data_IF_164967962769
#
_entry.id   IF_164967962769
#
_cell.length_a   1.000
_cell.length_b   1.000
_cell.length_c   1.000
_cell.angle_alpha   90.00
_cell.angle_beta   90.00
_cell.angle_gamma   90.00
#
_symmetry.space_group_name_H-M   'P 1'
#
loop_
_entity.id
_entity.type
_entity.pdbx_description
1 polymer ?
#
# COMPACT_ATOMS: atom_id res chain seq x y z
N UNK A 1 -13.88 19.07 57.29
CA UNK A 1 -13.87 17.76 56.50
C UNK A 1 -12.99 18.26 55.22
N UNK A 2 -12.12 17.79 54.50
CA UNK A 2 -11.40 17.98 53.17
C UNK A 2 -11.38 17.21 52.90
N UNK A 3 -11.65 17.06 51.48
CA UNK A 3 -11.14 16.59 50.20
C UNK A 3 -10.50 15.16 50.51
N UNK A 4 -11.65 13.70 49.82
CA UNK A 4 -10.76 13.20 49.16
C UNK A 4 -11.57 12.61 47.50
N UNK A 5 -11.71 13.95 46.82
CA UNK A 5 -11.14 13.69 45.23
C UNK A 5 -10.25 13.06 45.00
N UNK A 6 -9.35 11.98 45.16
CA UNK A 6 -9.02 11.29 44.65
C UNK A 6 -9.45 11.39 43.13
N UNK A 7 -8.72 12.18 42.50
CA UNK A 7 -9.10 12.23 40.41
C UNK A 7 -7.75 10.93 40.46
N UNK A 8 -8.56 9.72 40.28
CA UNK A 8 -7.85 8.80 39.53
C UNK A 8 -6.71 9.15 38.43
N UNK A 9 -5.45 9.50 38.48
CA UNK A 9 -4.54 9.85 37.43
C UNK A 9 -4.20 8.16 37.67
N UNK A 10 -5.00 7.47 37.10
CA UNK A 10 -4.74 5.81 36.75
C UNK A 10 -5.51 5.34 36.16
N UNK A 11 -6.37 5.64 34.56
CA UNK A 11 -6.69 4.75 33.77
C UNK A 11 -6.39 5.14 32.31
N UNK A 12 -5.01 4.99 32.18
CA UNK A 12 -4.60 4.94 30.44
C UNK A 12 -5.00 4.07 30.09
N UNK A 13 -6.02 3.33 30.23
CA UNK A 13 -6.49 1.63 29.66
C UNK A 13 -8.15 2.07 29.46
N UNK A 14 -8.07 2.85 28.68
CA UNK A 14 -9.92 2.26 28.54
C UNK A 14 -9.76 2.30 26.69
N UNK A 15 -10.25 1.72 25.96
CA UNK A 15 -9.84 1.36 24.37
C UNK A 15 -10.32 2.94 23.69
N UNK A 16 -11.05 3.78 24.55
CA UNK A 16 -11.47 5.22 23.95
C UNK A 16 -9.83 5.91 24.15
N UNK A 17 -9.11 5.84 24.82
CA UNK A 17 -7.36 6.37 24.54
C UNK A 17 -7.06 5.69 23.46
N UNK A 18 -7.07 4.37 23.69
CA UNK A 18 -6.55 3.48 21.97
C UNK A 18 -6.82 3.96 20.76
N UNK A 19 -8.14 4.23 20.99
CA UNK A 19 -8.75 4.70 19.54
C UNK A 19 -8.36 5.92 19.32
N UNK A 20 -8.37 6.56 20.00
CA UNK A 20 -7.65 8.11 20.12
C UNK A 20 -6.27 7.79 19.20
N UNK A 21 -5.53 7.43 20.09
CA UNK A 21 -4.15 7.29 19.46
C UNK A 21 -3.68 6.48 18.07
N UNK A 22 -4.66 5.44 17.84
CA UNK A 22 -5.07 5.21 16.59
C UNK A 22 -5.05 5.61 15.40
N UNK A 23 -6.50 6.76 15.67
CA UNK A 23 -6.94 7.57 14.89
C UNK A 23 -5.81 8.92 14.84
N UNK A 24 -4.91 8.87 15.83
CA UNK A 24 -3.98 10.16 15.28
C UNK A 24 -2.90 9.45 14.71
N UNK A 25 -2.43 8.23 14.96
CA UNK A 25 -1.13 7.64 13.71
C UNK A 25 -2.02 7.61 12.78
N UNK A 26 -3.18 7.14 12.24
CA UNK A 26 -3.70 7.03 10.74
C UNK A 26 -3.84 8.30 10.09
N UNK A 27 -4.45 9.66 10.99
CA UNK A 27 -3.92 10.89 10.80
C UNK A 27 -2.44 11.22 10.37
N UNK A 28 -2.07 11.06 10.90
CA UNK A 28 -0.25 11.45 10.89
C UNK A 28 0.10 10.99 9.52
N UNK A 29 -0.21 9.50 9.55
CA UNK A 29 0.17 8.64 8.51
C UNK A 29 -0.14 9.35 7.32
N UNK A 30 -1.44 9.79 6.40
CA UNK A 30 -2.57 10.23 6.04
C UNK A 30 -1.28 11.55 5.70
N UNK A 31 -1.58 12.76 6.44
CA UNK A 31 -0.64 13.96 6.30
C UNK A 31 0.54 13.64 6.15
N UNK A 32 1.20 13.12 6.57
CA UNK A 32 2.64 12.92 5.86
C UNK A 32 2.74 11.92 4.49
N UNK A 33 1.76 11.18 4.04
CA UNK A 33 2.10 10.51 2.73
C UNK A 33 1.20 12.03 1.59
N UNK A 34 0.81 12.98 2.43
CA UNK A 34 -0.04 14.47 1.55
C UNK A 34 1.20 15.41 1.32
N UNK A 35 1.88 15.78 2.38
CA UNK A 35 2.92 16.42 2.49
C UNK A 35 4.25 15.61 1.50
N UNK A 36 4.30 14.39 1.29
CA UNK A 36 5.62 14.08 0.81
C UNK A 36 4.99 13.83 -0.87
N UNK A 37 3.79 13.89 -0.90
CA UNK A 37 2.57 13.45 -2.60
C UNK A 37 2.73 15.22 -3.01
N UNK A 38 3.28 16.26 -2.23
CA UNK A 38 3.65 17.47 -3.03
C UNK A 38 5.20 17.76 -3.59
N UNK A 39 6.09 16.66 -2.73
CA UNK A 39 7.04 16.37 -3.58
C UNK A 39 7.73 16.57 -4.94
N UNK A 40 8.23 17.12 -6.00
CA UNK A 40 8.18 17.16 -7.40
C UNK A 40 8.78 15.29 -7.80
N UNK A 41 9.28 14.58 -6.85
CA UNK A 41 9.91 13.50 -7.36
C UNK A 41 9.35 12.07 -6.85
N UNK A 42 8.89 12.53 -5.87
CA UNK A 42 7.44 11.39 -5.30
C UNK A 42 6.41 11.90 -6.23
N UNK A 43 6.12 12.97 -6.94
CA UNK A 43 4.72 13.48 -7.69
C UNK A 43 5.37 12.47 -8.85
N UNK A 44 6.80 12.13 -9.23
CA UNK A 44 6.70 11.66 -10.47
C UNK A 44 6.74 10.45 -10.38
N UNK A 45 7.23 9.84 -9.02
CA UNK A 45 7.45 8.13 -9.15
C UNK A 45 6.02 7.99 -8.94
N UNK A 46 4.85 8.78 -8.28
CA UNK A 46 3.05 8.34 -8.12
C UNK A 46 2.72 7.82 -9.80
N UNK A 47 3.29 8.82 -10.63
CA UNK A 47 3.30 8.97 -12.08
C UNK A 47 3.56 7.74 -12.76
N UNK A 48 5.05 7.08 -12.33
CA UNK A 48 5.23 6.07 -12.59
C UNK A 48 4.42 4.77 -12.51
N UNK A 49 3.94 4.68 -11.08
CA UNK A 49 3.52 3.78 -10.33
C UNK A 49 1.85 4.11 -10.94
N UNK A 50 1.33 4.86 -11.04
CA UNK A 50 0.19 5.05 -12.11
C UNK A 50 0.59 4.86 -13.62
N UNK A 51 1.37 4.82 -14.72
CA UNK A 51 1.86 3.89 -15.58
C UNK A 51 1.93 2.60 -15.37
N UNK A 52 2.59 1.77 -14.38
CA UNK A 52 2.27 0.70 -13.81
C UNK A 52 0.68 0.15 -14.16
N UNK A 53 -0.54 0.71 -13.38
CA UNK A 53 -1.66 0.13 -13.40
C UNK A 53 -1.96 0.18 -14.71
N UNK A 54 -1.78 1.37 -15.18
CA UNK A 54 -2.68 1.23 -16.24
C UNK A 54 -2.27 0.43 -17.69
N UNK A 55 -0.74 -0.25 -17.26
CA UNK A 55 -0.41 -1.26 -18.06
C UNK A 55 -0.80 -2.97 -18.15
N UNK A 56 -0.54 -2.89 -16.55
CA UNK A 56 -1.26 -4.15 -16.27
C UNK A 56 -2.72 -4.42 -16.37
N UNK A 57 -3.10 -3.19 -16.23
CA UNK A 57 -4.87 -3.45 -16.41
C UNK A 57 -5.25 -3.37 -17.58
N UNK A 58 -4.58 -2.58 -18.96
CA UNK A 58 -4.78 -3.28 -20.14
C UNK A 58 -4.34 -4.77 -20.52
N UNK A 59 -3.45 -5.45 -19.96
CA UNK A 59 -2.82 -6.95 -20.29
C UNK A 59 -3.96 -7.41 -19.65
N UNK A 60 -4.19 -6.94 -18.92
CA UNK A 60 -5.56 -7.89 -17.93
C UNK A 60 -6.67 -7.99 -18.59
N UNK A 61 -6.89 -7.10 -19.17
CA UNK A 61 -8.68 -6.73 -19.97
C UNK A 61 -8.07 -7.57 -21.36
N UNK A 62 -6.91 -8.07 -21.84
CA UNK A 62 -6.20 -8.77 -22.65
C UNK A 62 -6.35 -7.91 -24.16
N UNK A 63 -6.37 -6.62 -23.71
CA UNK A 63 -6.46 -5.64 -25.06
C UNK A 63 -4.93 -5.79 -25.42
N UNK A 64 -4.50 -4.74 -26.75
CA UNK A 64 -3.30 -4.87 -27.14
C UNK A 64 -2.47 -3.81 -26.48
N UNK A 65 -1.14 -4.12 -26.08
CA UNK A 65 -0.34 -2.78 -25.50
C UNK A 65 0.10 -1.87 -26.28
N UNK A 66 -1.05 -0.77 -26.27
CA UNK A 66 -0.31 0.29 -27.42
C UNK A 66 -0.92 1.34 -26.54
N UNK A 67 0.15 2.43 -26.58
CA UNK A 67 -0.19 3.83 -25.81
C UNK A 67 -1.77 3.94 -26.05
N UNK A 68 -2.69 4.21 -27.11
CA UNK A 68 -3.97 4.44 -26.79
C UNK A 68 -4.89 3.61 -25.89
N UNK A 69 -4.92 2.53 -25.92
CA UNK A 69 -5.84 1.26 -25.40
C UNK A 69 -5.10 1.80 -23.40
N UNK A 70 -3.66 1.50 -23.63
CA UNK A 70 -3.28 1.97 -22.07
C UNK A 70 -3.49 3.61 -21.41
N UNK A 71 -3.46 3.99 -21.86
CA UNK A 71 -4.03 6.34 -22.11
C UNK A 71 -5.54 5.68 -21.31
N UNK A 72 -6.55 4.97 -21.88
CA UNK A 72 -7.67 4.43 -21.58
C UNK A 72 -8.39 4.34 -20.13
N UNK A 73 -6.92 3.21 -20.15
CA UNK A 73 -7.11 2.39 -18.86
C UNK A 73 -7.18 3.25 -17.43
N UNK A 74 -7.84 2.42 -16.18
CA UNK A 74 -8.02 3.06 -15.12
C UNK A 74 -6.86 3.39 -14.33
N UNK A 75 -7.02 3.89 -12.81
CA UNK A 75 -5.38 4.38 -12.22
C UNK A 75 -5.68 3.26 -10.88
N UNK A 76 -6.74 2.54 -10.89
CA UNK A 76 -6.79 1.44 -10.01
C UNK A 76 -6.66 0.27 -10.18
N UNK A 77 -5.85 -0.29 -9.45
CA UNK A 77 -5.34 -1.57 -9.43
C UNK A 77 -5.16 -2.46 -8.70
N UNK A 78 -6.17 -3.65 -8.32
CA UNK A 78 -6.45 -4.37 -7.00
C UNK A 78 -5.49 -5.30 -6.81
N UNK A 79 -4.34 -5.28 -7.56
CA UNK A 79 -3.29 -6.27 -6.90
C UNK A 79 -2.19 -5.77 -7.07
N UNK A 80 -2.44 -4.11 -6.36
CA UNK A 80 -1.16 -3.85 -6.00
C UNK A 80 -0.11 -3.84 -4.84
N UNK A 81 1.02 -4.82 -5.09
CA UNK A 81 1.69 -5.23 -3.30
C UNK A 81 2.08 -4.15 -3.51
N UNK A 82 2.56 -2.60 -3.52
CA UNK A 82 2.95 -1.36 -2.98
C UNK A 82 1.65 -0.51 -2.22
N UNK A 83 0.65 -0.64 -2.86
CA UNK A 83 -0.58 -0.46 -2.22
C UNK A 83 -0.70 -1.35 -1.27
N UNK A 84 -0.69 -2.48 -0.96
CA UNK A 84 -0.52 -3.89 -0.48
C UNK A 84 0.05 -3.52 1.10
N UNK A 85 0.99 -2.74 1.10
CA UNK A 85 1.64 -2.46 2.12
C UNK A 85 1.30 -1.21 2.76
N UNK A 86 0.69 -0.49 2.32
CA UNK A 86 0.35 1.27 3.00
C UNK A 86 -1.08 0.66 3.68
N UNK A 87 -2.02 -0.30 3.00
CA UNK A 87 -3.00 -0.61 3.55
C UNK A 87 -2.88 -1.86 4.72
N UNK A 88 -1.81 -2.32 4.80
CA UNK A 88 -1.53 -3.40 5.63
C UNK A 88 -0.87 -2.20 7.11
N UNK A 89 -0.07 -1.31 6.98
CA UNK A 89 0.33 -0.42 7.98
C UNK A 89 -0.76 0.44 8.56
N UNK A 90 -1.76 0.40 7.53
CA UNK A 90 -3.46 0.91 8.05
C UNK A 90 -4.00 0.16 9.35
N UNK A 91 -3.95 -1.64 8.34
CA UNK A 91 -4.49 -2.04 8.84
C UNK A 91 -3.95 -2.53 10.29
N UNK A 92 -2.95 -2.30 10.45
CA UNK A 92 -1.71 -2.95 11.68
C UNK A 92 -2.50 -1.65 12.73
N UNK A 93 -2.15 -0.41 11.97
CA UNK A 93 -2.82 0.75 13.31
C UNK A 93 -4.05 0.52 13.91
N UNK A 94 -4.94 -0.20 12.84
CA UNK A 94 -6.37 -0.26 13.20
C UNK A 94 -6.70 -1.52 14.12
N UNK A 95 -6.15 -2.81 13.89
CA UNK A 95 -6.05 -3.70 14.67
C UNK A 95 -5.64 -3.70 15.86
N UNK A 96 -4.06 -2.89 15.90
CA UNK A 96 -3.47 -2.73 17.59
C UNK A 96 -3.82 -1.82 18.47
N UNK A 97 -4.66 -0.79 17.19
CA UNK A 97 -5.58 0.42 18.04
C UNK A 97 -6.61 0.43 18.41
N UNK A 98 -7.54 -0.72 17.58
CA UNK A 98 -8.70 -0.59 18.19
C UNK A 98 -9.19 -2.28 18.58
N UNK A 99 -8.78 -2.97 17.35
CA UNK A 99 -9.51 -4.58 17.30
C UNK A 99 -8.81 -5.41 18.82
N UNK A 100 -7.24 -5.17 18.96
CA UNK A 100 -7.09 -6.27 19.78
C UNK A 100 -6.96 -5.65 21.48
N UNK A 101 -7.46 -4.65 21.57
CA UNK A 101 -7.57 -4.10 22.79
C UNK A 101 -9.25 -3.95 23.07
N UNK A 102 -10.62 -4.13 21.90
CA UNK A 102 -10.97 -4.29 22.04
C UNK A 102 -12.07 -6.13 22.13
N UNK A 103 -11.35 -6.93 21.34
CA UNK A 103 -11.30 -8.19 21.16
C UNK A 103 -10.98 -9.19 22.09
N UNK A 104 -9.57 -8.78 22.57
CA UNK A 104 -8.49 -9.44 23.21
C UNK A 104 -7.85 -8.64 24.29
N UNK A 105 -8.74 -7.77 26.02
CA UNK A 105 -8.27 -6.75 26.48
C UNK A 105 -7.28 -7.78 26.88
N UNK A 106 -6.98 -8.90 27.66
CA UNK A 106 -5.93 -9.61 28.02
C UNK A 106 -4.45 -9.23 27.12
N UNK A 107 -4.23 -9.99 26.39
CA UNK A 107 -3.67 -9.90 25.12
C UNK A 107 -3.86 -8.15 24.41
N UNK A 108 -4.36 -7.17 24.26
CA UNK A 108 -4.07 -5.68 23.99
C UNK A 108 -3.61 -5.19 25.21
N UNK A 109 -4.15 -5.31 27.12
CA UNK A 109 -3.72 -4.68 28.29
C UNK A 109 -2.25 -5.72 28.71
N UNK A 110 -2.58 -6.58 29.15
CA UNK A 110 -1.91 -7.78 29.97
C UNK A 110 -0.39 -8.03 29.92
N UNK A 111 0.45 -7.12 29.09
CA UNK A 111 1.52 -7.27 29.07
C UNK A 111 2.29 -6.05 29.26
N UNK A 112 2.07 -5.59 30.96
CA UNK A 112 2.83 -4.87 31.86
C UNK A 112 3.77 -4.22 31.75
N UNK A 113 4.44 -2.83 30.91
CA UNK A 113 5.54 -2.09 31.79
C UNK A 113 6.97 -2.88 30.84
N UNK A 114 7.35 -3.65 30.42
CA UNK A 114 8.87 -4.40 30.08
C UNK A 114 8.69 -4.28 28.79
N UNK A 115 9.87 -4.10 28.33
CA UNK A 115 10.51 -4.02 26.70
C UNK A 115 9.94 -5.09 26.19
N UNK A 116 9.60 -6.48 26.96
CA UNK A 116 9.55 -7.73 26.52
C UNK A 116 7.59 -7.31 26.13
N UNK A 117 6.64 -6.61 25.99
CA UNK A 117 5.77 -6.30 25.17
C UNK A 117 5.34 -5.41 24.22
N UNK A 118 6.79 -4.77 23.53
CA UNK A 118 7.76 -4.21 22.21
C UNK A 118 7.35 -5.64 22.08
N UNK A 119 8.79 -6.39 22.46
CA UNK A 119 9.44 -7.74 22.01
C UNK A 119 8.19 -8.50 21.32
N UNK A 120 7.16 -8.90 22.18
CA UNK A 120 6.20 -10.05 22.04
C UNK A 120 5.15 -9.47 20.80
N UNK A 121 4.74 -7.96 20.91
CA UNK A 121 3.81 -7.20 19.50
C UNK A 121 4.67 -7.54 18.62
N UNK A 122 6.45 -7.20 18.41
CA UNK A 122 6.98 -7.07 16.99
C UNK A 122 7.16 -8.54 16.43
N UNK A 123 7.18 -9.54 17.63
CA UNK A 123 7.37 -10.92 16.85
C UNK A 123 6.25 -11.76 16.33
N UNK A 124 4.75 -10.69 17.20
CA UNK A 124 3.29 -11.38 16.70
C UNK A 124 3.12 -10.13 15.29
N UNK A 125 4.09 -9.33 14.58
CA UNK A 125 3.56 -8.77 13.62
C UNK A 125 3.80 -10.07 12.25
N UNK A 126 5.10 -10.89 12.73
CA UNK A 126 5.63 -11.91 11.26
C UNK A 126 3.93 -12.55 10.81
N UNK A 127 3.66 -13.48 11.96
CA UNK A 127 2.37 -13.98 11.42
C UNK A 127 1.23 -13.23 11.03
N UNK A 128 1.25 -12.38 11.44
CA UNK A 128 -0.16 -11.37 11.03
C UNK A 128 0.64 -10.96 10.02
N UNK A 129 1.40 -10.84 9.45
CA UNK A 129 2.05 -10.50 8.17
C UNK A 129 1.40 -11.30 6.97
N UNK A 130 1.59 -12.19 7.16
CA UNK A 130 1.04 -13.47 6.52
C UNK A 130 -0.33 -13.68 6.39
N UNK A 131 -1.28 -13.85 7.81
CA UNK A 131 -2.78 -13.30 7.68
C UNK A 131 -3.25 -12.15 6.75
N UNK A 132 -2.71 -10.91 7.39
CA UNK A 132 -3.41 -10.25 6.31
C UNK A 132 -2.93 -10.36 5.11
N UNK A 133 -2.28 -11.01 4.21
CA UNK A 133 -1.90 -10.94 2.71
C UNK A 133 -2.78 -12.30 2.20
N UNK A 134 -2.90 -12.87 2.80
CA UNK A 134 -3.59 -13.72 2.63
C UNK A 134 -5.21 -13.22 2.39
N UNK A 135 -5.81 -12.47 3.68
CA UNK A 135 -7.12 -12.22 4.04
C UNK A 135 -7.40 -10.84 2.76
N UNK A 136 -5.99 -10.01 2.56
CA UNK A 136 -6.53 -9.36 1.45
C UNK A 136 -6.73 -10.01 0.17
N UNK A 137 -6.07 -11.26 -0.51
CA UNK A 137 -5.75 -11.86 -1.36
C UNK A 137 -7.29 -12.30 -1.34
N UNK A 138 -8.16 -12.84 -0.16
CA UNK A 138 -9.29 -13.40 -0.41
C UNK A 138 -10.38 -12.34 -0.91
N UNK A 139 -10.33 -10.92 -0.71
CA UNK A 139 -11.00 -9.74 -0.25
C UNK A 139 -10.87 -9.67 -1.51
N UNK A 140 -9.65 -9.26 -2.81
CA UNK A 140 -9.57 -9.42 -3.52
C UNK A 140 -10.10 -10.11 -4.81
N UNK A 141 -9.98 -11.81 -4.54
CA UNK A 141 -10.94 -12.68 -4.88
C UNK A 141 -12.63 -12.45 -5.18
N UNK A 142 -12.95 -11.65 -3.72
CA UNK A 142 -14.29 -11.89 -3.44
C UNK A 142 -15.31 -10.46 -4.20
N UNK A 143 -14.38 -9.73 -4.55
CA UNK A 143 -14.22 -8.15 -5.16
C UNK A 143 -15.46 -8.00 -5.89
N UNK A 144 -16.73 -8.85 -6.11
CA UNK A 144 -18.34 -8.81 -6.65
C UNK A 144 -19.10 -8.68 -5.27
N UNK A 145 -18.76 -8.55 -4.46
CA UNK A 145 -20.08 -8.35 -3.46
C UNK A 145 -19.75 -6.97 -2.40
N UNK A 146 -20.86 -6.34 -2.77
CA UNK A 146 -21.02 -5.12 -2.62
C UNK A 146 -20.46 -4.87 -1.18
N UNK A 147 -20.66 -5.88 -0.06
CA UNK A 147 -19.82 -5.51 1.43
C UNK A 147 -18.09 -5.62 1.47
N UNK A 148 -17.74 -6.49 0.23
CA UNK A 148 -16.36 -6.55 -0.03
C UNK A 148 -15.41 -5.44 -0.45
N UNK A 149 -16.59 -4.82 -1.63
CA UNK A 149 -16.17 -3.47 -2.51
C UNK A 149 -16.29 -2.15 -1.46
N UNK A 150 -16.90 -1.98 0.01
CA UNK A 150 -17.22 -1.59 1.44
C UNK A 150 -15.64 -1.51 1.86
N UNK A 151 -15.48 -2.75 2.32
CA UNK A 151 -14.26 -3.16 3.36
C UNK A 151 -12.96 -2.79 2.45
N UNK A 152 -13.01 -3.33 0.83
CA UNK A 152 -11.36 -2.45 0.70
C UNK A 152 -12.00 -1.02 0.01
N UNK A 153 -12.44 -0.14 0.59
CA UNK A 153 -12.75 1.27 0.14
C UNK A 153 -11.70 2.14 0.42
N UNK A 154 -11.65 1.61 1.55
CA UNK A 154 -10.59 2.59 2.70
C UNK A 154 -9.09 2.29 2.15
N UNK A 155 -8.26 1.28 1.61
CA UNK A 155 -7.70 1.01 1.20
C UNK A 155 -7.22 1.50 -0.39
N UNK A 156 -8.59 1.14 -0.98
CA UNK A 156 -8.47 1.92 -2.24
C UNK A 156 -8.18 3.61 -2.29
N UNK A 157 -8.80 3.91 -1.44
CA UNK A 157 -8.49 5.49 -1.19
C UNK A 157 -6.92 5.84 -0.25
N UNK A 158 -6.59 4.95 0.20
CA UNK A 158 -5.62 5.54 0.76
C UNK A 158 -4.37 5.07 -0.55
N UNK A 159 -4.63 4.12 -1.61
CA UNK A 159 -3.74 4.36 -2.82
C UNK A 159 -3.82 4.77 -3.71
N UNK A 160 -5.19 5.76 -3.75
CA UNK A 160 -5.24 6.91 -4.29
C UNK A 160 -4.58 8.24 -4.13
N UNK A 161 -4.00 8.32 -2.87
CA UNK A 161 -3.02 8.93 -2.56
C UNK A 161 -1.20 8.89 -3.17
N UNK A 162 -0.91 7.32 -3.50
CA UNK A 162 0.18 7.18 -3.98
C UNK A 162 0.53 7.28 -5.68
N UNK A 163 -1.02 7.41 -6.25
CA UNK A 163 -1.50 7.05 -7.81
C UNK A 163 -1.53 8.65 -8.72
N UNK A 164 -0.80 8.99 -9.40
CA UNK A 164 -0.84 9.94 -10.16
C UNK A 164 -1.19 9.33 -11.70
N UNK A 165 -2.10 10.60 -12.56
CA UNK A 165 -1.76 10.44 -13.96
C UNK A 165 -0.26 10.65 -14.85
N UNK A 166 -0.07 9.65 -14.85
CA UNK A 166 1.42 9.45 -16.15
C UNK A 166 0.94 10.21 -17.59
N UNK A 167 2.85 10.52 -17.37
CA UNK A 167 2.44 11.37 -19.13
C UNK A 167 3.27 10.26 -19.82
N UNK A 168 2.56 10.40 -20.95
CA UNK A 168 2.97 9.22 -22.32
C UNK A 168 4.22 8.94 -22.42
N UNK A 169 5.04 9.56 -22.34
CA UNK A 169 6.77 8.58 -21.95
C UNK A 169 6.82 8.02 -20.73
N UNK A 170 5.98 7.74 -19.74
CA UNK A 170 6.05 7.22 -18.52
C UNK A 170 5.25 5.69 -19.14
N UNK A 171 4.31 5.76 -19.81
CA UNK A 171 3.57 4.59 -20.12
C UNK A 171 3.67 4.27 -21.27
N UNK A 172 4.79 4.33 -22.18
CA UNK A 172 6.00 3.76 -23.03
C UNK A 172 6.98 2.46 -22.48
N UNK A 173 7.56 3.67 -21.33
CA UNK A 173 8.55 2.94 -20.77
C UNK A 173 7.85 1.92 -20.12
N UNK A 174 6.82 1.76 -19.14
CA UNK A 174 5.89 0.83 -18.32
C UNK A 174 5.44 -0.30 -19.75
N UNK A 175 5.41 -0.25 -20.89
CA UNK A 175 4.52 -0.82 -22.12
C UNK A 175 6.02 -1.76 -22.17
N UNK A 176 7.35 -0.67 -22.07
CA UNK A 176 8.80 -1.73 -23.00
C UNK A 176 8.79 -2.58 -21.63
N UNK A 177 8.83 -2.34 -20.28
CA UNK A 177 8.43 -2.90 -19.01
C UNK A 177 8.01 -4.39 -18.95
N UNK A 178 6.62 -3.70 -19.28
CA UNK A 178 5.91 -5.11 -19.28
C UNK A 178 6.40 -6.33 -19.84
N UNK A 179 6.66 -5.89 -21.58
CA UNK A 179 6.76 -6.60 -22.29
C UNK A 179 7.85 -7.31 -22.27
N UNK A 180 9.36 -6.92 -21.39
CA UNK A 180 10.48 -7.84 -21.37
C UNK A 180 10.19 -8.62 -20.20
N UNK A 181 9.37 -8.20 -18.90
CA UNK A 181 8.82 -9.39 -18.06
C UNK A 181 8.36 -10.44 -18.83
N UNK A 182 7.19 -10.13 -19.76
CA UNK A 182 6.38 -11.39 -20.37
C UNK A 182 7.34 -12.57 -21.61
N UNK A 183 8.22 -11.47 -21.96
CA UNK A 183 9.47 -12.02 -22.89
C UNK A 183 10.26 -13.21 -22.23
N UNK A 184 10.44 -12.59 -20.52
CA UNK A 184 11.17 -13.55 -20.35
C UNK A 184 10.47 -14.78 -19.91
N UNK A 185 9.54 -14.67 -19.20
CA UNK A 185 8.66 -15.42 -18.45
C UNK A 185 8.01 -16.89 -19.45
N UNK A 186 7.79 -16.47 -21.05
CA UNK A 186 7.44 -16.98 -21.99
C UNK A 186 8.25 -17.61 -22.80
N UNK A 187 9.52 -17.50 -22.46
CA UNK A 187 10.78 -17.68 -23.22
C UNK A 187 11.12 -16.75 -24.75
N UNK A 188 10.65 -16.51 -24.66
CA UNK A 188 9.86 -15.54 -26.07
C UNK A 188 10.95 -14.51 -26.33
N UNK A 189 11.60 -14.24 -26.87
CA UNK A 189 13.29 -13.49 -27.29
C UNK A 189 12.78 -12.36 -27.62
N UNK A 190 13.10 -10.91 -26.47
CA UNK A 190 13.02 -9.72 -26.99
C UNK A 190 13.53 -9.23 -28.28
N UNK A 191 12.40 -9.02 -29.10
CA UNK A 191 12.72 -8.47 -30.29
C UNK A 191 14.50 -7.49 -30.44
N UNK A 192 14.92 -7.31 -31.52
CA UNK A 192 16.57 -6.67 -31.55
C UNK A 192 16.53 -5.29 -31.76
N UNK A 193 14.86 -4.45 -31.97
CA UNK A 193 14.63 -3.26 -31.66
C UNK A 193 14.10 -2.94 -29.83
N UNK A 194 13.40 -3.88 -29.31
CA UNK A 194 13.32 -3.66 -28.26
C UNK A 194 14.25 -3.53 -27.09
N UNK A 195 15.27 -4.89 -26.89
CA UNK A 195 16.26 -5.30 -26.75
C UNK A 195 17.65 -3.56 -26.78
N UNK A 196 17.54 -3.33 -27.91
CA UNK A 196 18.41 -2.24 -28.17
C UNK A 196 17.82 -0.89 -27.63
N UNK A 197 16.18 -1.00 -27.47
CA UNK A 197 15.88 0.76 -26.68
C UNK A 197 15.79 0.35 -24.97
N UNK A 198 15.83 -1.51 -24.95
CA UNK A 198 16.18 -1.02 -22.98
C UNK A 198 17.47 -0.80 -22.52
N UNK A 199 18.59 -1.27 -23.90
CA UNK A 199 20.06 -1.66 -23.23
C UNK A 199 20.18 -0.08 -23.33
N UNK A 200 20.15 0.64 -24.66
CA UNK A 200 20.38 2.22 -24.38
C UNK A 200 19.63 3.20 -23.52
N UNK A 201 18.55 2.64 -22.96
CA UNK A 201 17.90 3.26 -22.08
C UNK A 201 18.38 3.16 -20.43
N UNK A 202 18.90 1.95 -20.29
CA UNK A 202 19.94 1.48 -19.12
C UNK A 202 21.65 2.33 -19.42
N UNK A 203 22.16 2.50 -20.55
CA UNK A 203 23.22 3.23 -20.69
C UNK A 203 22.87 4.49 -20.54
N UNK A 204 21.94 4.66 -20.44
CA UNK A 204 21.47 6.80 -20.11
C UNK A 204 20.95 6.75 -19.21
N UNK A 205 20.45 6.11 -18.03
CA UNK A 205 20.45 5.92 -16.75
C UNK A 205 21.45 5.69 -15.92
N UNK A 206 22.54 4.87 -16.11
CA UNK A 206 23.89 4.71 -15.89
C UNK A 206 24.77 5.82 -16.01
N UNK A 207 24.89 6.40 -17.17
CA UNK A 207 25.56 7.65 -17.52
C UNK A 207 25.00 8.78 -16.93
N UNK A 208 23.54 8.87 -16.06
CA UNK A 208 23.48 10.25 -15.14
C UNK A 208 23.16 10.36 -13.75
N UNK A 209 23.92 8.76 -13.30
CA UNK A 209 23.16 8.62 -11.89
C UNK A 209 25.16 9.13 -11.55
N UNK A 210 26.30 9.79 -12.31
CA UNK A 210 27.44 9.64 -11.83
C UNK A 210 27.21 11.09 -11.34
#
# INVERSE_FOLDING_TARGET
>A
MGNSTATSLGSVTSWQLSAVVGAFKLAFLVAYLLALSSLRDIKRLFMYHGAEHKVVATWQAEQSLTLLHVRQAGLRQERCGTSSLLVLVALTIVLYSVLLPLLLPELGYGLRSDGAAILWKAVLLLPFWGVVYEVHRLLCAWRNLAWVRLLMAPGQALQALTVRPPKDEMLEVAIVALRAVMADDDGAQVTQPQAQAIRSYADVVVRQGH
#
